data_IF_660559132379
#
_entry.id   IF_660559132379
#
_cell.length_a   1.000
_cell.length_b   1.000
_cell.length_c   1.000
_cell.angle_alpha   90.00
_cell.angle_beta   90.00
_cell.angle_gamma   90.00
#
_symmetry.space_group_name_H-M   'P 1'
#
loop_
_entity.id
_entity.type
_entity.pdbx_description
1 polymer ?
#
# COMPACT_ATOMS: atom_id res chain seq x y z
N UNK A 1 -20.03 -25.02 14.53
CA UNK A 1 -19.80 -23.99 15.32
C UNK A 1 -20.85 -23.04 16.23
N UNK A 2 -20.70 -22.98 17.58
CA UNK A 2 -21.56 -22.31 17.93
C UNK A 2 -21.25 -20.37 17.80
N UNK A 3 -22.33 -19.72 17.68
CA UNK A 3 -21.93 -18.50 16.87
C UNK A 3 -22.15 -17.60 18.27
N UNK A 4 -21.17 -17.10 18.93
CA UNK A 4 -21.47 -16.56 20.15
C UNK A 4 -21.62 -15.34 20.20
N UNK A 5 -20.83 -14.77 19.59
CA UNK A 5 -20.18 -13.06 18.81
C UNK A 5 -21.66 -12.33 17.80
N UNK A 6 -21.68 -11.04 18.46
CA UNK A 6 -22.73 -10.24 17.38
C UNK A 6 -21.32 -9.41 16.99
N UNK A 7 -22.17 -8.72 15.60
CA UNK A 7 -21.09 -7.33 15.14
C UNK A 7 -22.01 -6.97 14.33
N UNK A 8 -22.26 -5.77 14.94
CA UNK A 8 -23.37 -4.56 14.34
C UNK A 8 -22.50 -3.58 13.76
N UNK A 9 -22.95 -3.31 12.36
CA UNK A 9 -22.18 -2.58 11.51
C UNK A 9 -23.35 -1.56 10.95
N UNK A 10 -22.99 -0.37 10.95
CA UNK A 10 -23.77 0.62 10.18
C UNK A 10 -23.49 1.12 8.61
N UNK A 11 -23.94 0.76 7.96
CA UNK A 11 -23.91 1.15 6.46
C UNK A 11 -24.44 2.39 5.76
N UNK A 12 -23.48 2.69 4.59
CA UNK A 12 -24.41 3.67 3.99
C UNK A 12 -26.00 3.00 3.26
N UNK A 13 -26.69 3.23 2.53
CA UNK A 13 -27.36 3.10 1.41
C UNK A 13 -26.69 1.85 0.09
N UNK A 14 -26.25 2.67 -0.71
CA UNK A 14 -25.40 2.26 -1.89
C UNK A 14 -24.57 0.40 -1.05
N UNK A 15 -23.74 0.46 -0.17
CA UNK A 15 -23.48 -0.68 0.39
C UNK A 15 -24.62 -1.50 1.39
N UNK A 16 -25.41 -0.81 1.11
CA UNK A 16 -26.91 -2.05 2.22
C UNK A 16 -27.65 -2.42 0.72
N UNK A 17 -27.47 -1.44 -0.27
CA UNK A 17 -28.25 -1.87 -1.81
C UNK A 17 -27.48 -3.09 -2.41
N UNK A 18 -26.03 -2.86 -2.22
CA UNK A 18 -24.78 -3.80 -2.73
C UNK A 18 -24.90 -5.26 -1.69
N UNK A 19 -25.21 -5.36 -0.82
CA UNK A 19 -25.12 -6.83 0.03
C UNK A 19 -26.42 -6.99 -0.44
N UNK A 20 -27.27 -6.40 -0.58
CA UNK A 20 -28.89 -7.14 -0.99
C UNK A 20 -28.36 -7.75 -2.65
N UNK A 21 -27.91 -7.20 -3.46
CA UNK A 21 -27.52 -7.52 -4.40
C UNK A 21 -26.43 -8.90 -4.58
N UNK A 22 -26.01 -9.06 -3.88
CA UNK A 22 -25.15 -10.16 -3.50
C UNK A 22 -25.48 -11.52 -2.48
N UNK A 23 -26.71 -10.93 -2.05
CA UNK A 23 -27.66 -12.05 -1.26
C UNK A 23 -28.56 -12.74 -2.32
N UNK A 24 -29.10 -11.78 -3.30
CA UNK A 24 -29.93 -12.35 -4.91
C UNK A 24 -29.24 -13.32 -5.61
N UNK A 25 -28.09 -13.07 -5.87
CA UNK A 25 -27.06 -13.79 -6.60
C UNK A 25 -26.52 -14.97 -6.07
N UNK A 26 -26.06 -15.00 -4.66
CA UNK A 26 -26.08 -16.11 -3.98
C UNK A 26 -26.78 -17.23 -3.66
N UNK A 27 -28.16 -16.03 -3.65
CA UNK A 27 -29.37 -17.36 -3.12
C UNK A 27 -29.10 -17.07 -1.63
N UNK A 28 -28.24 -16.32 -0.60
CA UNK A 28 -28.00 -16.29 0.47
C UNK A 28 -28.31 -15.41 1.64
N UNK A 29 -28.55 -15.80 2.97
CA UNK A 29 -28.82 -14.52 3.55
C UNK A 29 -27.46 -13.80 3.51
N UNK A 30 -27.88 -12.47 4.36
CA UNK A 30 -27.25 -11.14 4.62
C UNK A 30 -25.72 -11.79 5.37
N UNK A 31 -26.01 -12.49 6.50
CA UNK A 31 -25.48 -12.53 7.59
C UNK A 31 -24.12 -13.96 7.06
N UNK A 32 -25.07 -15.06 5.81
CA UNK A 32 -24.25 -16.31 4.91
C UNK A 32 -23.01 -15.34 4.37
N UNK A 33 -23.99 -14.19 3.34
CA UNK A 33 -23.06 -13.62 2.37
C UNK A 33 -21.89 -13.05 3.19
N UNK A 34 -22.20 -11.93 4.32
CA UNK A 34 -21.21 -11.67 5.47
C UNK A 34 -20.00 -12.70 5.84
N UNK A 35 -20.43 -13.42 6.17
CA UNK A 35 -19.65 -14.61 6.64
C UNK A 35 -18.42 -15.14 5.60
N UNK A 36 -19.18 -15.27 4.23
CA UNK A 36 -18.60 -16.11 3.29
C UNK A 36 -17.55 -15.05 3.21
N UNK A 37 -17.72 -13.54 2.97
CA UNK A 37 -16.97 -12.87 2.25
C UNK A 37 -15.60 -12.05 3.68
N UNK A 38 -16.01 -12.78 4.82
CA UNK A 38 -15.21 -12.91 5.94
C UNK A 38 -14.16 -14.39 5.95
N UNK A 39 -14.38 -14.69 5.58
CA UNK A 39 -13.97 -17.03 5.13
C UNK A 39 -12.86 -16.58 4.13
N UNK A 40 -13.78 -16.23 3.35
CA UNK A 40 -13.13 -16.34 1.75
C UNK A 40 -12.58 -15.13 1.11
N UNK A 41 -13.02 -13.54 1.35
CA UNK A 41 -12.41 -12.33 1.19
C UNK A 41 -11.32 -12.14 2.11
N UNK A 42 -10.78 -11.79 1.15
CA UNK A 42 -8.95 -10.98 1.39
C UNK A 42 -9.27 -9.58 1.92
N UNK A 43 -8.82 -9.13 2.53
CA UNK A 43 -8.70 -7.41 3.14
C UNK A 43 -7.29 -8.01 2.30
N UNK A 44 -6.94 -6.76 1.69
CA UNK A 44 -5.83 -6.10 0.97
C UNK A 44 -5.25 -5.07 1.70
N UNK A 45 -4.07 -5.34 2.46
CA UNK A 45 -3.63 -4.98 3.62
C UNK A 45 -2.89 -3.09 2.70
N UNK A 46 -3.29 -2.27 3.34
CA UNK A 46 -2.70 -1.00 2.64
C UNK A 46 -1.51 -0.99 2.17
N UNK A 47 -0.65 -1.45 3.33
CA UNK A 47 0.91 -1.53 3.35
C UNK A 47 1.26 -2.86 3.65
N UNK A 48 1.90 -3.26 2.25
CA UNK A 48 2.23 -4.56 3.01
C UNK A 48 3.73 -4.82 3.04
N UNK A 49 4.51 -6.03 3.44
CA UNK A 49 6.18 -6.01 4.06
C UNK A 49 6.24 -5.75 2.93
N UNK A 50 6.53 -5.22 1.60
CA UNK A 50 7.30 -5.23 0.51
C UNK A 50 7.04 -3.27 0.30
N UNK A 51 5.84 -2.77 0.39
CA UNK A 51 6.01 -1.38 0.70
C UNK A 51 7.04 -0.91 1.56
N UNK A 52 6.98 -1.28 2.72
CA UNK A 52 8.04 -1.41 4.07
C UNK A 52 9.30 -1.18 3.40
N UNK A 53 9.51 -2.40 3.14
CA UNK A 53 10.70 -2.49 2.27
C UNK A 53 11.36 -1.42 1.30
N UNK A 54 10.33 -1.10 0.42
CA UNK A 54 10.60 0.18 -0.57
C UNK A 54 10.76 1.68 0.36
N UNK A 55 10.39 1.55 1.28
CA UNK A 55 10.28 3.05 1.97
C UNK A 55 11.64 3.00 2.91
N UNK A 56 12.28 2.01 3.41
CA UNK A 56 12.98 1.73 3.67
C UNK A 56 14.43 2.17 3.25
N UNK A 57 14.59 1.54 1.69
CA UNK A 57 15.31 2.10 0.59
C UNK A 57 15.27 3.87 0.43
N UNK A 58 13.92 4.54 0.34
CA UNK A 58 13.93 5.80 0.00
C UNK A 58 14.88 6.53 1.13
N UNK A 59 14.15 5.85 2.44
CA UNK A 59 15.35 6.22 3.47
C UNK A 59 17.13 6.38 3.46
N UNK A 60 17.35 5.37 3.05
CA UNK A 60 19.04 4.82 2.68
C UNK A 60 19.31 6.14 1.10
N UNK A 61 18.20 5.81 0.41
CA UNK A 61 18.42 7.11 -0.75
C UNK A 61 19.04 8.25 -0.46
N UNK A 62 18.05 9.22 0.54
CA UNK A 62 18.10 10.39 1.61
C UNK A 62 19.14 10.53 2.24
N UNK A 63 19.33 9.69 2.88
CA UNK A 63 21.03 9.55 3.46
C UNK A 63 21.92 9.80 2.28
N UNK A 64 22.57 8.84 1.25
CA UNK A 64 22.88 9.64 0.09
C UNK A 64 23.19 10.52 -0.42
N UNK A 65 21.51 10.86 -0.64
CA UNK A 65 21.24 12.22 -0.95
C UNK A 65 22.23 13.03 -0.02
N UNK A 66 22.00 13.33 1.10
CA UNK A 66 22.71 13.84 2.14
C UNK A 66 24.07 14.06 1.98
N UNK A 67 24.99 12.66 1.97
CA UNK A 67 25.99 12.55 1.38
C UNK A 67 26.64 13.11 0.34
N UNK A 68 26.19 13.41 -1.03
CA UNK A 68 26.49 14.12 -2.22
C UNK A 68 26.37 15.34 -1.87
N UNK A 69 25.50 16.25 -1.14
CA UNK A 69 25.13 17.54 -1.04
C UNK A 69 26.37 18.00 -0.17
N UNK A 70 26.99 17.06 0.85
CA UNK A 70 28.01 17.25 1.63
C UNK A 70 29.42 17.34 0.60
N UNK A 71 29.56 16.30 0.01
CA UNK A 71 30.38 16.35 -0.41
C UNK A 71 30.69 17.17 -1.91
N UNK A 72 29.34 17.61 -2.74
CA UNK A 72 29.75 18.81 -3.38
C UNK A 72 30.03 19.97 -2.40
N UNK A 73 29.61 20.43 -1.19
CA UNK A 73 30.29 21.66 -0.72
C UNK A 73 31.68 21.75 -0.74
N UNK A 74 31.87 20.62 -0.56
CA UNK A 74 33.42 20.20 -0.07
C UNK A 74 34.34 20.69 -1.27
N UNK A 75 33.95 19.53 -2.61
CA UNK A 75 34.60 19.68 -3.27
C UNK A 75 34.27 19.92 -5.00
N UNK A 76 33.16 20.61 -4.90
CA UNK A 76 32.07 21.25 -5.72
C UNK A 76 31.30 20.41 -6.81
N UNK A 77 30.48 20.77 -7.28
CA UNK A 77 29.24 19.73 -7.83
C UNK A 77 29.82 18.75 -9.03
N UNK A 78 30.53 19.40 -10.01
CA UNK A 78 31.17 18.23 -10.73
C UNK A 78 31.78 17.40 -10.20
N UNK A 79 31.92 17.05 -8.97
CA UNK A 79 32.55 15.92 -8.41
C UNK A 79 31.75 14.87 -7.94
N UNK A 80 30.45 15.15 -8.05
CA UNK A 80 29.05 14.65 -7.84
C UNK A 80 28.10 14.44 -9.10
N UNK A 81 28.09 14.82 -9.60
CA UNK A 81 26.83 15.54 -10.64
C UNK A 81 26.62 14.06 -11.31
N UNK A 82 27.73 12.79 -11.59
CA UNK A 82 26.98 11.54 -11.96
C UNK A 82 26.54 10.85 -11.14
N UNK A 83 27.04 10.78 -9.86
CA UNK A 83 26.30 10.06 -9.06
C UNK A 83 25.18 10.72 -8.73
N UNK A 84 24.64 11.75 -8.49
CA UNK A 84 23.73 12.67 -8.75
C UNK A 84 22.28 11.99 -9.81
N UNK A 85 22.63 12.00 -10.83
CA UNK A 85 21.75 11.38 -11.91
C UNK A 85 21.58 10.27 -11.87
N UNK A 86 22.42 9.08 -11.26
CA UNK A 86 22.41 7.60 -10.98
C UNK A 86 21.52 7.91 -9.48
N UNK A 87 21.56 8.46 -8.57
CA UNK A 87 20.53 8.52 -7.48
C UNK A 87 19.41 9.03 -7.94
N UNK A 88 19.27 9.78 -9.22
CA UNK A 88 17.74 10.63 -9.45
C UNK A 88 16.68 9.21 -10.40
N UNK A 89 17.76 8.60 -10.77
CA UNK A 89 17.09 7.31 -11.70
C UNK A 89 16.54 6.41 -10.45
N UNK A 90 17.93 6.17 -9.44
CA UNK A 90 17.06 4.52 -8.47
C UNK A 90 15.83 5.41 -7.59
N UNK A 91 15.81 6.82 -7.05
CA UNK A 91 14.57 7.41 -6.26
C UNK A 91 13.43 6.87 -7.34
N UNK A 92 13.59 7.32 -8.55
CA UNK A 92 12.33 7.25 -9.70
C UNK A 92 11.56 6.06 -9.70
N UNK A 93 12.89 5.10 -9.75
CA UNK A 93 12.29 3.84 -9.86
C UNK A 93 11.59 3.31 -8.61
N UNK A 94 12.38 3.16 -7.24
CA UNK A 94 11.11 2.87 -6.12
C UNK A 94 10.03 3.53 -5.74
N UNK A 95 9.44 5.24 -6.51
CA UNK A 95 8.30 5.93 -6.07
C UNK A 95 7.75 4.95 -6.75
N UNK A 96 8.29 4.64 -8.06
CA UNK A 96 7.31 3.88 -9.74
C UNK A 96 6.85 2.92 -8.98
N UNK A 97 7.81 1.88 -8.45
CA UNK A 97 7.15 0.61 -7.68
C UNK A 97 6.40 0.75 -6.58
N UNK A 98 6.31 1.54 -5.65
CA UNK A 98 4.92 1.86 -4.88
C UNK A 98 3.77 2.84 -5.32
N UNK A 99 4.00 3.08 -6.41
CA UNK A 99 2.89 3.54 -7.42
C UNK A 99 2.08 2.74 -8.23
N UNK A 100 2.95 1.51 -9.01
CA UNK A 100 2.14 0.37 -10.07
C UNK A 100 1.34 -0.30 -8.46
N UNK A 101 0.94 -0.78 -7.22
CA UNK A 101 0.87 -1.35 -6.70
C UNK A 101 -0.85 -1.06 -6.55
N UNK A 102 -1.49 -0.45 -7.33
CA UNK A 102 -2.90 0.11 -7.64
C UNK A 102 -3.76 -0.77 -8.49
#
# INVERSE_FOLDING_TARGET
MEKKHTITLRLSYDQFAWLGALCRRSKQTQSAVIRSLIENGTVRERITKEHIHIIRQLIGESTNLNQLAKQANTYGFFAVSKRCEEMAQRINQLIKQLKDDR
#
